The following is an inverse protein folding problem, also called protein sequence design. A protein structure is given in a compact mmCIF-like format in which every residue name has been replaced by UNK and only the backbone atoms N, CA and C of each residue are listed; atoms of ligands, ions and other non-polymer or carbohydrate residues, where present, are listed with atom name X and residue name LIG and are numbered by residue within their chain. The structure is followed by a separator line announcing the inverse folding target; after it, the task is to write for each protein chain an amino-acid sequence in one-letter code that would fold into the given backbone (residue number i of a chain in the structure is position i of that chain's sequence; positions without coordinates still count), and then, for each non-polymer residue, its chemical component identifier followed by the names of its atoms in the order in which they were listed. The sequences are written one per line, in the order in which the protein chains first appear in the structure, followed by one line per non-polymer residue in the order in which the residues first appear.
data_IF_230738282193
#
_entry.id   IF_230738282193
#
_cell.length_a   1.000
_cell.length_b   1.000
_cell.length_c   1.000
_cell.angle_alpha   90.00
_cell.angle_beta   90.00
_cell.angle_gamma   90.00
#
_symmetry.space_group_name_H-M   'P 1'
#
loop_
_entity.id
_entity.type
_entity.pdbx_description
1 polymer ?
#
# COMPACT_ATOMS: atom_id res chain seq x y z
N UNK A 1 -22.81 12.32 8.53
CA UNK A 1 -22.55 11.19 9.92
C UNK A 1 -21.11 10.81 9.68
N UNK A 2 -20.87 10.52 10.85
CA UNK A 2 -19.42 9.80 11.42
C UNK A 2 -19.40 8.83 12.17
N UNK A 3 -18.14 7.41 11.73
CA UNK A 3 -17.76 6.35 12.32
C UNK A 3 -16.59 6.37 12.96
N UNK A 4 -15.79 5.39 13.70
CA UNK A 4 -14.69 5.12 14.19
C UNK A 4 -14.61 3.61 13.87
N UNK A 5 -13.50 3.18 14.30
CA UNK A 5 -12.90 2.24 14.02
C UNK A 5 -11.19 1.97 15.00
N UNK A 6 -11.25 0.81 16.25
CA UNK A 6 -9.84 0.58 16.85
C UNK A 6 -9.20 -0.79 16.12
N UNK A 7 -8.24 -0.50 15.76
CA UNK A 7 -7.79 -1.74 14.28
C UNK A 7 -6.41 -1.66 15.89
N UNK A 8 -6.29 -2.79 16.12
CA UNK A 8 -5.07 -3.78 16.88
C UNK A 8 -4.02 -4.23 15.77
N UNK A 9 -2.80 -3.70 15.46
CA UNK A 9 -1.68 -3.65 15.24
C UNK A 9 -0.58 -4.18 15.56
N UNK A 10 0.40 -4.99 14.83
CA UNK A 10 1.77 -5.23 15.71
C UNK A 10 2.64 -4.38 15.33
N UNK A 11 3.55 -4.22 16.06
CA UNK A 11 4.92 -3.94 15.69
C UNK A 11 5.87 -5.05 15.44
N UNK A 12 7.00 -4.09 14.55
CA UNK A 12 7.95 -5.35 14.02
C UNK A 12 8.88 -5.42 15.08
N UNK A 13 9.05 -6.21 16.33
CA UNK A 13 9.62 -6.38 17.16
C UNK A 13 11.28 -7.37 17.05
N UNK A 14 12.08 -6.74 17.12
CA UNK A 14 13.66 -7.80 16.88
C UNK A 14 13.41 -9.11 17.40
N UNK A 15 13.78 -9.89 17.00
CA UNK A 15 14.13 -11.11 17.41
C UNK A 15 15.47 -11.15 18.51
N UNK A 16 15.32 -12.50 18.94
CA UNK A 16 16.44 -12.35 20.35
C UNK A 16 18.02 -11.97 19.77
N UNK A 17 18.62 -12.34 19.37
CA UNK A 17 19.83 -11.66 18.50
C UNK A 17 19.59 -10.24 18.06
N UNK A 18 18.64 -9.48 17.45
CA UNK A 18 18.86 -8.44 17.03
C UNK A 18 18.61 -7.39 18.13
N UNK A 19 17.93 -8.14 19.55
CA UNK A 19 17.78 -7.33 20.59
C UNK A 19 19.14 -7.44 21.71
N UNK A 20 19.50 -8.17 21.78
CA UNK A 20 20.90 -8.45 22.13
C UNK A 20 21.51 -7.62 21.63
N UNK A 21 21.89 -7.50 20.19
CA UNK A 21 22.54 -6.71 19.44
C UNK A 21 22.95 -4.79 20.14
N UNK A 22 21.19 -4.54 20.08
CA UNK A 22 20.60 -3.52 20.38
C UNK A 22 21.16 -3.50 21.98
N UNK A 23 21.09 -4.31 22.75
CA UNK A 23 21.55 -3.66 23.88
C UNK A 23 22.81 -3.39 24.25
N UNK A 24 23.77 -4.27 23.61
CA UNK A 24 25.02 -4.37 23.55
C UNK A 24 25.66 -2.85 23.21
N UNK A 25 24.87 -2.22 21.90
CA UNK A 25 25.32 -1.02 21.22
C UNK A 25 24.60 -0.02 22.23
N UNK A 26 23.77 0.08 22.95
CA UNK A 26 22.88 1.00 23.71
C UNK A 26 23.60 1.37 25.06
N UNK A 27 24.14 0.55 25.88
CA UNK A 27 25.01 0.04 26.77
C UNK A 27 26.25 1.00 26.94
N UNK A 28 26.67 0.27 25.48
CA UNK A 28 28.20 1.64 25.53
C UNK A 28 28.08 2.65 25.12
N UNK A 29 26.60 3.43 24.33
CA UNK A 29 26.47 4.75 24.28
C UNK A 29 26.08 5.60 24.79
N UNK A 30 27.62 6.75 25.07
CA UNK A 30 26.90 7.52 26.74
C UNK A 30 26.56 8.90 26.10
N UNK A 31 25.17 9.07 26.45
CA UNK A 31 24.31 10.07 26.23
C UNK A 31 23.73 9.97 25.17
N UNK A 32 22.90 11.21 24.16
CA UNK A 32 22.15 10.74 23.01
C UNK A 32 23.32 9.85 21.80
N UNK A 33 22.25 9.20 21.39
CA UNK A 33 22.65 8.58 20.04
C UNK A 33 22.95 9.35 19.30
N UNK A 34 24.11 9.46 18.87
CA UNK A 34 25.05 9.85 17.82
C UNK A 34 25.32 9.22 16.16
N UNK A 35 25.30 8.09 15.72
CA UNK A 35 25.41 7.16 14.76
C UNK A 35 24.14 6.40 14.52
N UNK A 36 23.43 6.18 13.13
CA UNK A 36 22.59 5.33 12.95
C UNK A 36 22.57 4.12 13.21
N UNK A 37 24.05 3.17 14.05
CA UNK A 37 23.59 2.30 14.35
C UNK A 37 23.08 2.40 15.78
N UNK A 38 23.10 3.83 16.50
CA UNK A 38 22.95 3.71 17.81
C UNK A 38 21.94 4.08 17.70
N UNK A 39 21.14 4.70 16.83
CA UNK A 39 19.99 5.20 16.64
C UNK A 39 18.64 4.17 16.33
N UNK A 40 18.85 3.26 15.72
CA UNK A 40 18.32 1.89 15.34
C UNK A 40 18.58 0.87 16.54
N UNK A 41 19.54 0.75 17.24
CA UNK A 41 19.89 0.00 18.44
C UNK A 41 18.77 0.48 19.50
N UNK A 42 18.86 1.80 19.77
CA UNK A 42 17.67 2.10 20.76
C UNK A 42 16.18 1.95 20.34
N UNK A 43 15.24 2.07 18.87
CA UNK A 43 14.57 1.75 18.34
C UNK A 43 14.36 0.67 18.40
N UNK A 44 15.23 -0.30 18.11
CA UNK A 44 14.83 -1.84 18.50
C UNK A 44 14.50 -2.26 19.81
N UNK A 45 14.92 -1.44 20.80
CA UNK A 45 14.49 -1.49 22.33
C UNK A 45 13.12 -1.18 22.31
N UNK A 46 12.65 -0.19 21.82
CA UNK A 46 11.36 0.46 21.97
C UNK A 46 10.53 -0.63 21.31
N UNK A 47 10.85 -1.00 20.45
CA UNK A 47 9.62 -1.67 19.46
C UNK A 47 9.67 -2.93 20.00
N UNK A 48 10.85 -3.90 21.15
CA UNK A 48 10.62 -4.94 21.81
C UNK A 48 9.39 -5.01 23.02
N UNK A 49 9.73 -3.51 23.66
CA UNK A 49 8.68 -2.80 25.15
C UNK A 49 7.28 -2.50 24.52
N UNK A 50 7.40 -2.31 23.39
CA UNK A 50 5.84 -1.37 22.84
C UNK A 50 5.44 -2.67 21.92
N UNK A 51 5.15 -4.19 21.56
CA UNK A 51 4.78 -4.76 20.95
C UNK A 51 3.69 -4.81 19.65
N UNK A 52 2.68 -3.94 20.11
CA UNK A 52 1.64 -3.60 19.71
C UNK A 52 0.80 -1.95 20.10
N UNK A 53 0.18 -1.77 18.83
CA UNK A 53 -1.06 -0.68 18.98
C UNK A 53 -2.15 -0.75 18.65
N UNK A 54 -2.72 0.38 19.05
CA UNK A 54 -4.39 0.40 18.78
C UNK A 54 -4.56 1.88 17.89
N UNK A 55 -4.86 1.47 16.51
CA UNK A 55 -4.92 2.67 16.41
C UNK A 55 -6.48 3.06 15.94
N UNK A 56 -6.69 4.84 15.85
CA UNK A 56 -8.10 5.17 15.80
C UNK A 56 -8.10 5.74 14.34
N UNK A 57 -9.36 4.70 13.48
CA UNK A 57 -9.66 5.44 12.39
C UNK A 57 -10.93 6.25 12.33
N UNK A 58 -11.30 6.47 11.50
CA UNK A 58 -12.29 7.38 11.63
C UNK A 58 -12.73 7.89 10.12
N UNK A 59 -13.91 8.06 9.92
CA UNK A 59 -14.45 8.46 8.45
C UNK A 59 -15.47 9.07 8.93
N UNK A 60 -16.11 10.59 8.07
CA UNK A 60 -17.02 11.62 8.19
C UNK A 60 -17.70 11.58 7.03
N UNK A 61 -18.63 11.62 6.84
CA UNK A 61 -19.33 11.73 5.39
C UNK A 61 -20.32 13.30 5.36
N UNK A 62 -19.81 14.06 4.70
CA UNK A 62 -20.56 15.51 4.34
C UNK A 62 -20.96 15.31 2.93
N UNK A 63 -22.28 15.13 2.80
CA UNK A 63 -23.02 15.10 1.57
C UNK A 63 -22.26 13.86 0.75
N UNK A 64 -21.84 14.02 -0.54
CA UNK A 64 -21.17 13.38 -1.28
C UNK A 64 -19.82 13.34 -0.97
N UNK A 65 -19.40 13.81 -0.29
CA UNK A 65 -17.64 13.77 -0.11
C UNK A 65 -17.36 12.71 1.60
N UNK A 66 -16.50 11.67 1.21
CA UNK A 66 -16.12 10.81 2.14
C UNK A 66 -14.68 11.34 2.75
N UNK A 67 -14.21 11.25 4.03
CA UNK A 67 -13.09 11.64 4.69
C UNK A 67 -12.60 10.55 5.46
N UNK A 68 -11.70 10.03 5.46
CA UNK A 68 -10.77 9.11 6.13
C UNK A 68 -9.47 9.52 6.59
N UNK A 69 -9.50 9.57 8.13
CA UNK A 69 -8.58 10.01 9.22
C UNK A 69 -8.16 8.78 9.24
N UNK A 70 -6.77 9.32 9.31
CA UNK A 70 -5.34 8.00 9.80
C UNK A 70 -4.20 8.17 10.47
N UNK A 71 -3.81 8.04 11.59
CA UNK A 71 -3.04 8.60 12.68
C UNK A 71 -1.17 7.66 11.78
N UNK A 72 -1.01 7.86 10.57
CA UNK A 72 -0.26 7.62 10.01
C UNK A 72 0.22 8.35 9.04
N UNK A 73 1.52 8.28 8.54
CA UNK A 73 1.77 9.04 7.29
C UNK A 73 1.79 7.64 5.94
N UNK A 74 0.61 8.12 5.13
CA UNK A 74 0.31 7.46 4.18
C UNK A 74 0.71 7.47 2.63
N UNK A 75 1.22 6.33 1.77
CA UNK A 75 1.49 6.70 0.45
C UNK A 75 0.63 6.74 -0.10
N UNK A 76 0.47 7.90 -1.22
CA UNK A 76 -0.72 8.20 -2.03
C UNK A 76 -1.63 6.86 -2.72
N UNK A 77 -0.02 6.09 -2.97
CA UNK A 77 -0.95 4.73 -3.50
C UNK A 77 -2.22 4.25 -2.41
N UNK A 78 -2.34 4.15 -1.05
CA UNK A 78 -3.18 3.91 -0.06
C UNK A 78 -4.33 4.60 -0.43
N UNK A 79 -4.06 6.00 -0.84
CA UNK A 79 -5.31 7.19 -1.17
C UNK A 79 -5.63 6.87 -2.48
N UNK A 80 -5.15 6.64 -3.38
CA UNK A 80 -5.77 6.17 -4.83
C UNK A 80 -6.56 4.60 -4.78
N UNK A 81 -6.12 3.86 -3.60
CA UNK A 81 -7.27 2.40 -3.21
C UNK A 81 -8.06 2.69 -3.07
N UNK A 82 -8.13 3.87 -1.55
CA UNK A 82 -9.23 4.07 -1.01
C UNK A 82 -10.70 4.88 -1.40
N UNK A 83 -10.02 6.26 -2.47
CA UNK A 83 -10.51 6.67 -3.73
C UNK A 83 -10.96 5.62 -5.01
N UNK A 84 -10.62 4.87 -5.27
CA UNK A 84 -10.80 3.64 -6.58
C UNK A 84 -12.20 3.09 -6.08
N UNK A 85 -11.99 2.67 -4.52
CA UNK A 85 -13.02 1.72 -3.88
C UNK A 85 -14.23 2.58 -3.06
N UNK A 86 -14.10 3.43 -3.09
CA UNK A 86 -15.28 4.63 -1.89
C UNK A 86 -16.57 4.21 -2.69
N UNK A 87 -17.68 3.82 -1.97
CA UNK A 87 -18.95 4.10 -2.06
C UNK A 87 -19.41 5.93 -2.55
N UNK A 88 -18.18 6.61 -1.84
CA UNK A 88 -18.73 8.22 -2.47
C UNK A 88 -17.90 8.65 -3.76
N UNK A 89 -18.73 9.49 -4.22
CA UNK A 89 -18.13 10.64 -5.54
C UNK A 89 -16.56 11.22 -4.91
N UNK A 90 -16.56 11.77 -3.92
CA UNK A 90 -15.59 12.82 -3.80
C UNK A 90 -15.00 11.67 -2.22
N UNK A 91 -13.51 11.24 -2.06
CA UNK A 91 -12.77 10.56 -1.11
C UNK A 91 -11.30 11.29 -0.98
N UNK A 92 -11.85 12.30 0.60
CA UNK A 92 -10.58 12.53 0.74
C UNK A 92 -10.06 11.41 1.88
N UNK A 93 -8.46 11.37 2.08
CA UNK A 93 -7.63 10.82 3.12
C UNK A 93 -6.84 11.65 3.79
N UNK A 94 -7.20 11.96 4.94
CA UNK A 94 -6.31 12.69 5.66
C UNK A 94 -5.03 11.98 6.69
N UNK A 95 -3.93 12.18 6.37
CA UNK A 95 -2.73 11.75 7.20
C UNK A 95 -2.39 11.76 8.52
N UNK A 96 -1.82 11.55 9.46
CA UNK A 96 -1.72 11.83 11.00
C UNK A 96 -2.85 12.66 11.46
N UNK A 97 -3.76 12.12 11.18
CA UNK A 97 -5.12 12.06 11.71
C UNK A 97 -5.55 11.42 13.24
N UNK A 98 -5.38 12.58 14.69
CA UNK A 98 -5.74 11.71 15.41
C UNK A 98 -4.08 11.51 16.17
N UNK A 99 -2.86 11.13 15.56
CA UNK A 99 -1.84 11.08 16.56
C UNK A 99 -0.98 10.59 15.44
N UNK A 100 -0.21 10.08 15.83
CA UNK A 100 1.53 9.75 14.56
C UNK A 100 1.64 8.28 14.70
N UNK A 101 1.62 7.37 14.71
CA UNK A 101 2.15 5.68 14.60
C UNK A 101 3.41 5.46 13.18
N UNK A 102 3.57 6.48 12.80
CA UNK A 102 4.52 6.50 11.74
C UNK A 102 4.50 6.23 10.53
N UNK A 103 5.55 6.11 9.42
CA UNK A 103 4.82 5.36 8.30
C UNK A 103 4.48 4.09 7.71
N UNK A 104 3.53 3.91 6.77
CA UNK A 104 2.96 2.66 6.95
C UNK A 104 2.90 2.45 5.31
N UNK A 105 4.36 2.23 4.60
CA UNK A 105 4.53 1.85 3.16
C UNK A 105 3.80 0.29 2.88
N UNK A 106 3.09 0.60 1.91
CA UNK A 106 1.90 -0.99 1.48
C UNK A 106 3.05 -1.96 1.29
N UNK A 107 2.92 -3.68 1.51
CA UNK A 107 3.86 -4.83 1.62
C UNK A 107 4.49 -4.31 0.62
N UNK A 108 4.59 -4.46 -0.53
CA UNK A 108 5.57 -4.07 -1.78
C UNK A 108 6.50 -3.23 -1.64
N UNK A 109 6.26 -2.10 -0.94
CA UNK A 109 7.68 -1.26 -0.45
C UNK A 109 8.40 -1.40 0.31
N UNK A 110 8.05 -2.60 1.20
CA UNK A 110 9.05 -3.08 1.94
C UNK A 110 10.47 -3.66 1.33
N UNK A 111 9.83 -4.11 0.74
CA UNK A 111 10.91 -5.03 -0.08
C UNK A 111 12.18 -3.97 -0.56
N UNK A 112 11.50 -2.78 -1.56
CA UNK A 112 12.60 -1.69 -2.05
C UNK A 112 13.20 -1.19 -0.77
N UNK A 113 12.66 -1.35 0.25
CA UNK A 113 13.50 -0.23 0.90
C UNK A 113 13.57 0.89 1.42
N UNK A 114 14.28 1.43 2.05
CA UNK A 114 14.15 3.13 2.13
C UNK A 114 14.19 3.42 3.87
N UNK A 115 14.13 4.38 4.31
CA UNK A 115 14.11 5.29 5.90
C UNK A 115 12.81 4.78 5.88
N UNK A 116 11.47 5.10 5.34
CA UNK A 116 10.17 4.58 6.10
C UNK A 116 9.63 3.34 5.84
N UNK A 117 10.77 2.40 5.50
CA UNK A 117 10.10 1.10 6.16
C UNK A 117 11.38 0.33 6.74
N UNK A 118 12.43 1.37 7.09
CA UNK A 118 13.43 0.44 8.42
C UNK A 118 12.45 0.30 9.47
N UNK A 119 12.59 -0.56 10.54
CA UNK A 119 12.34 -0.61 11.79
C UNK A 119 12.40 -0.02 12.89
N UNK A 120 11.63 1.06 13.03
CA UNK A 120 11.96 2.09 14.06
C UNK A 120 10.06 2.44 14.46
N UNK A 121 10.48 3.37 16.02
CA UNK A 121 9.28 3.86 16.10
C UNK A 121 8.40 4.99 14.90
N UNK A 122 9.06 5.28 14.12
CA UNK A 122 8.70 6.21 12.82
C UNK A 122 8.22 5.24 11.37
N UNK A 123 8.23 3.93 11.73
CA UNK A 123 7.71 3.00 10.73
C UNK A 123 8.05 1.29 11.53
N UNK A 124 7.16 1.79 12.14
CA UNK A 124 7.53 0.31 13.09
C UNK A 124 6.27 -0.66 12.76
N UNK A 125 5.27 -0.30 12.51
CA UNK A 125 4.29 -1.38 11.89
C UNK A 125 4.42 -2.63 11.27
N UNK A 126 3.88 -3.54 11.45
CA UNK A 126 3.88 -4.78 10.56
C UNK A 126 3.58 -4.56 9.00
N UNK A 127 4.13 -5.27 7.92
CA UNK A 127 3.99 -4.80 7.16
C UNK A 127 2.45 -5.19 6.05
N UNK A 128 1.74 -5.98 7.02
CA UNK A 128 0.62 -6.08 6.62
C UNK A 128 -0.60 -4.90 6.72
N UNK A 129 0.25 -3.91 8.07
CA UNK A 129 -0.81 -2.92 8.71
C UNK A 129 -1.28 -2.23 7.07
N UNK A 130 -0.69 -1.25 6.39
CA UNK A 130 -1.28 -0.97 5.48
C UNK A 130 -2.53 -1.14 4.93
N UNK A 131 -2.67 -2.31 4.31
CA UNK A 131 -3.54 -3.62 3.46
C UNK A 131 -5.07 -3.31 4.74
N UNK A 132 -5.14 -3.69 5.88
CA UNK A 132 -5.35 -3.86 6.60
C UNK A 132 -6.40 -2.21 7.45
N UNK A 133 -5.46 -1.72 7.60
CA UNK A 133 -5.82 0.50 7.62
C UNK A 133 -6.66 0.71 6.78
N UNK A 134 -6.36 0.23 5.11
CA UNK A 134 -6.82 0.77 4.11
C UNK A 134 -8.08 -0.31 4.09
N UNK A 135 -8.73 -1.39 4.27
CA UNK A 135 -9.77 -2.16 4.45
C UNK A 135 -10.79 -1.76 5.66
N UNK A 136 -9.76 -1.02 6.67
CA UNK A 136 -11.36 -0.80 7.96
C UNK A 136 -11.06 0.72 7.31
N UNK A 137 -10.74 1.87 7.05
CA UNK A 137 -10.67 2.70 6.46
C UNK A 137 -12.17 2.97 5.12
N UNK A 138 -12.32 1.75 4.03
CA UNK A 138 -13.24 1.16 3.65
C UNK A 138 -15.05 0.94 4.26
N UNK A 139 -14.49 -0.09 4.76
CA UNK A 139 -15.50 -0.36 6.32
C UNK A 139 -16.34 0.96 6.52
N UNK A 140 -15.40 1.68 7.30
CA UNK A 140 -15.92 2.82 7.50
C UNK A 140 -16.75 3.85 6.70
N UNK A 141 -16.38 3.99 5.18
CA UNK A 141 -16.83 4.65 4.33
C UNK A 141 -18.18 3.85 4.30
N UNK A 142 -18.03 2.85 4.23
CA UNK A 142 -19.45 1.72 3.73
C UNK A 142 -20.12 2.26 4.83
N UNK A 143 -20.30 2.06 6.41
CA UNK A 143 -21.32 2.48 7.24
C UNK A 143 -21.63 3.73 7.30
N UNK A 144 -20.52 5.10 7.02
CA UNK A 144 -21.20 6.34 7.05
C UNK A 144 -21.84 6.57 5.37
N UNK A 145 -21.68 5.87 4.83
CA UNK A 145 -22.76 6.20 3.40
C UNK A 145 -24.09 5.51 3.48
N UNK A 146 -23.79 4.01 3.96
CA UNK A 146 -25.23 3.10 4.00
C UNK A 146 -25.24 2.30 2.36
N UNK A 147 -23.88 2.46 1.89
CA UNK A 147 -23.80 1.76 0.30
C UNK A 147 -22.64 1.05 0.17
N UNK A 148 -22.48 0.24 -0.32
CA UNK A 148 -21.59 -0.82 -0.84
C UNK A 148 -20.12 -0.21 -1.40
N UNK A 149 -19.24 -0.58 -1.51
CA UNK A 149 -17.85 0.21 -1.94
C UNK A 149 -17.99 -0.15 -3.35
N UNK A 150 -17.53 0.44 -4.28
CA UNK A 150 -17.45 0.62 -5.68
C UNK A 150 -16.30 -0.66 -5.78
N UNK A 151 -16.41 -1.72 -6.90
CA UNK A 151 -15.88 -2.80 -7.30
C UNK A 151 -14.92 -1.74 -8.60
N UNK A 152 -13.69 -1.49 -8.23
CA UNK A 152 -12.93 -0.75 -9.58
C UNK A 152 -13.33 -1.37 -11.10
N UNK A 153 -13.77 -0.99 -11.86
CA UNK A 153 -13.79 -1.15 -13.64
C UNK A 153 -12.44 -0.53 -14.16
N UNK A 154 -12.30 -1.33 -14.80
CA UNK A 154 -10.89 -0.25 -16.36
C UNK A 154 -11.68 -0.40 -17.37
N UNK A 155 -12.11 1.07 -16.99
CA UNK A 155 -12.50 1.59 -18.23
C UNK A 155 -11.71 1.45 -19.74
N UNK A 156 -12.47 0.76 -20.30
CA UNK A 156 -11.33 0.17 -21.95
C UNK A 156 -11.55 1.56 -23.07
N UNK A 157 -10.54 2.46 -22.90
CA UNK A 157 -10.49 2.99 -24.24
C UNK A 157 -10.45 2.33 -25.79
N UNK A 158 -10.25 2.99 -27.13
CA UNK A 158 -10.22 2.70 -28.23
C UNK A 158 -9.25 1.99 -28.29
N UNK A 159 -8.13 2.00 -27.55
CA UNK A 159 -6.58 1.02 -27.98
C UNK A 159 -7.04 -0.43 -27.23
N UNK A 160 -7.41 -0.37 -26.21
CA UNK A 160 -7.67 -1.40 -25.39
C UNK A 160 -8.51 -2.19 -25.84
N UNK A 161 -9.75 -1.76 -26.53
CA UNK A 161 -10.78 -2.23 -27.19
C UNK A 161 -10.22 -2.85 -28.60
N UNK A 162 -9.19 -2.72 -29.63
CA UNK A 162 -8.23 -2.99 -30.91
C UNK A 162 -7.56 -4.26 -29.84
N UNK A 163 -6.92 -3.72 -28.86
CA UNK A 163 -6.03 -4.99 -28.60
C UNK A 163 -7.26 -6.44 -28.37
N UNK A 164 -8.18 -6.41 -27.46
CA UNK A 164 -8.88 -6.84 -27.26
C UNK A 164 -9.53 -7.55 -28.34
N UNK A 165 -9.95 -6.90 -29.25
CA UNK A 165 -10.69 -7.46 -30.55
C UNK A 165 -9.93 -8.43 -31.34
N UNK A 166 -8.23 -8.08 -31.53
CA UNK A 166 -7.47 -8.74 -32.30
C UNK A 166 -7.14 -10.14 -31.67
N UNK A 167 -7.71 -10.58 -30.34
CA UNK A 167 -7.60 -11.77 -29.57
C UNK A 167 -6.11 -12.37 -29.28
N UNK A 168 -5.24 -11.55 -28.68
CA UNK A 168 -4.15 -11.97 -28.52
C UNK A 168 -3.92 -13.05 -27.48
N UNK A 169 -2.69 -14.06 -27.29
CA UNK A 169 -2.67 -15.25 -27.01
C UNK A 169 -2.20 -14.91 -25.40
N UNK A 170 -2.43 -13.38 -25.00
CA UNK A 170 -2.35 -12.89 -24.05
C UNK A 170 -2.16 -11.55 -23.61
N UNK A 171 -2.58 -11.03 -22.79
CA UNK A 171 -2.86 -9.20 -22.48
C UNK A 171 -2.41 -9.14 -21.24
N UNK A 172 -1.14 -8.44 -20.34
CA UNK A 172 -1.20 -7.99 -19.52
C UNK A 172 -0.98 -6.44 -19.52
N UNK A 173 -1.94 -5.57 -18.55
CA UNK A 173 -2.31 -4.56 -18.50
C UNK A 173 -1.14 -3.57 -17.44
N UNK A 174 -0.55 -4.72 -16.41
CA UNK A 174 0.10 -4.05 -15.51
C UNK A 174 0.01 -2.72 -15.05
N UNK A 175 -1.85 -2.84 -14.26
CA UNK A 175 -2.39 -1.57 -14.06
C UNK A 175 -2.72 -1.90 -12.32
N UNK A 176 -2.49 -2.75 -12.03
CA UNK A 176 -3.27 -3.62 -10.46
C UNK A 176 -2.63 -2.77 -9.72
N UNK A 177 -3.13 -3.15 -8.06
CA UNK A 177 -2.35 -2.04 -7.33
C UNK A 177 -1.48 -2.75 -6.46
N UNK A 178 -1.46 -3.84 -6.67
CA UNK A 178 -0.76 -4.80 -5.80
C UNK A 178 -0.15 -6.47 -6.88
N UNK A 179 0.58 -6.99 -6.26
CA UNK A 179 1.15 -8.05 -6.63
C UNK A 179 0.58 -9.42 -5.15
N UNK A 180 1.34 -10.60 -5.92
CA UNK A 180 2.01 -10.72 -6.73
C UNK A 180 1.02 -11.10 -8.22
N UNK A 181 0.24 -11.21 -8.37
CA UNK A 181 -0.89 -11.50 -9.69
C UNK A 181 -0.50 -10.50 -10.31
N UNK A 182 -0.11 -10.98 -12.12
CA UNK A 182 -0.71 -9.84 -12.90
C UNK A 182 -1.88 -10.77 -13.71
N UNK A 183 -2.90 -9.75 -14.22
CA UNK A 183 -3.79 -10.33 -14.55
C UNK A 183 -3.36 -10.54 -16.13
N UNK A 184 -3.93 -11.55 -16.88
CA UNK A 184 -4.18 -11.17 -17.98
C UNK A 184 -5.70 -11.34 -18.61
N UNK A 185 -5.98 -10.29 -19.24
CA UNK A 185 -7.23 -9.51 -19.89
C UNK A 185 -7.91 -10.76 -20.44
N UNK A 186 -7.14 -11.34 -21.00
CA UNK A 186 -7.87 -12.70 -21.87
C UNK A 186 -8.26 -13.60 -21.27
N UNK A 187 -7.87 -14.05 -19.42
CA UNK A 187 -8.64 -14.80 -18.42
C UNK A 187 -7.69 -16.58 -18.91
N UNK A 188 -6.42 -16.13 -19.31
CA UNK A 188 -5.99 -17.64 -19.91
C UNK A 188 -4.28 -17.57 -19.46
N UNK A 189 -3.70 -16.78 -18.88
CA UNK A 189 -2.26 -16.55 -18.55
C UNK A 189 -2.06 -15.78 -17.97
N UNK A 190 -2.61 -15.74 -16.80
CA UNK A 190 -1.82 -15.06 -15.76
C UNK A 190 -0.63 -15.29 -15.14
N UNK A 191 0.29 -13.93 -14.84
CA UNK A 191 1.52 -14.10 -14.62
C UNK A 191 1.72 -13.86 -13.32
N UNK A 192 2.74 -13.74 -12.37
CA UNK A 192 3.16 -13.45 -11.32
C UNK A 192 4.81 -12.17 -11.30
N UNK A 193 4.37 -11.31 -10.44
CA UNK A 193 5.52 -10.46 -10.10
C UNK A 193 6.42 -11.07 -9.24
N UNK A 194 7.80 -11.01 -9.76
CA UNK A 194 8.33 -11.31 -8.52
C UNK A 194 8.85 -9.81 -7.79
N UNK A 195 9.01 -10.17 -6.90
CA UNK A 195 9.77 -9.07 -5.79
C UNK A 195 10.46 -7.76 -6.07
N UNK A 196 10.29 -6.52 -5.32
CA UNK A 196 10.71 -5.39 -5.70
C UNK A 196 9.92 -4.94 -6.98
N UNK A 197 8.51 -4.67 -7.05
CA UNK A 197 8.01 -4.35 -8.28
C UNK A 197 7.10 -3.44 -7.26
N UNK A 198 7.14 -1.86 -8.21
CA UNK A 198 6.53 -1.09 -7.46
C UNK A 198 4.86 -0.74 -8.60
N UNK A 199 3.83 -0.28 -7.98
CA UNK A 199 2.50 -0.89 -9.08
C UNK A 199 2.04 0.70 -8.68
N UNK A 200 0.88 0.65 -9.57
CA UNK A 200 -0.03 1.82 -10.15
C UNK A 200 0.56 3.04 -10.42
N UNK A 201 1.74 2.70 -10.92
CA UNK A 201 2.43 3.91 -11.00
C UNK A 201 1.55 4.70 -12.76
N UNK A 202 1.93 6.17 -12.34
CA UNK A 202 1.78 6.91 -13.75
C UNK A 202 2.24 5.94 -15.53
N UNK A 203 1.23 5.31 -16.67
CA UNK A 203 1.65 4.78 -17.03
C UNK A 203 1.84 6.13 -18.39
N UNK A 204 2.33 5.55 -19.83
CA UNK A 204 2.35 6.80 -20.78
C UNK A 204 0.92 7.61 -21.19
N UNK A 205 1.15 8.35 -21.21
CA UNK A 205 -0.13 9.62 -21.66
C UNK A 205 -0.03 9.62 -22.91
N UNK A 206 -1.29 9.22 -23.43
CA UNK A 206 -1.31 9.67 -25.11
C UNK A 206 -2.79 10.07 -25.16
N UNK A 207 -2.91 11.01 -25.45
CA UNK A 207 -4.70 11.51 -25.44
C UNK A 207 -5.57 10.85 -26.87
N UNK A 208 -4.48 10.73 -27.95
CA UNK A 208 -4.93 10.23 -28.85
C UNK A 208 -5.44 8.46 -28.72
N UNK A 209 -4.77 8.04 -28.01
CA UNK A 209 -4.87 6.54 -27.45
C UNK A 209 -6.04 6.28 -26.28
N UNK A 210 -5.29 7.13 -24.95
CA UNK A 210 -5.95 7.30 -23.90
C UNK A 210 -6.81 8.21 -23.60
N UNK A 211 -7.75 8.86 -23.93
CA UNK A 211 -8.44 10.26 -23.81
C UNK A 211 -8.93 9.87 -23.05
N UNK A 212 -9.06 10.33 -21.50
CA UNK A 212 -10.13 10.66 -20.59
C UNK A 212 -9.31 9.12 -19.74
N UNK A 213 -8.73 8.60 -20.07
CA UNK A 213 -7.94 7.18 -19.20
C UNK A 213 -6.96 7.53 -18.44
N UNK A 214 -6.92 6.86 -16.88
CA UNK A 214 -6.15 6.63 -16.00
C UNK A 214 -5.44 5.53 -16.74
N UNK A 215 -4.12 6.12 -17.32
CA UNK A 215 -2.79 4.57 -17.81
C UNK A 215 -2.46 4.61 -16.90
N UNK A 216 -1.90 2.92 -16.08
CA UNK A 216 -1.17 2.87 -15.30
C UNK A 216 0.10 1.93 -15.87
N UNK A 217 1.34 1.86 -15.04
CA UNK A 217 1.95 1.06 -15.14
C UNK A 217 2.57 0.39 -14.16
N UNK A 218 3.40 -1.07 -14.29
CA UNK A 218 4.69 -1.27 -13.00
C UNK A 218 5.67 -0.84 -13.30
N UNK A 219 6.48 -0.64 -12.52
CA UNK A 219 7.98 -0.39 -12.33
C UNK A 219 8.49 -1.22 -11.98
N UNK A 220 9.55 -2.29 -12.58
CA UNK A 220 10.49 -3.10 -12.19
C UNK A 220 11.71 -2.73 -11.69
N UNK A 221 12.18 -3.23 -10.46
CA UNK A 221 13.79 -2.82 -10.00
C UNK A 221 14.27 -3.69 -9.87
N UNK A 222 14.87 -3.85 -11.42
CA UNK A 222 15.88 -5.26 -10.95
C UNK A 222 15.04 -6.46 -11.48
N UNK A 223 13.84 -6.83 -11.36
CA UNK A 223 13.14 -7.78 -11.00
C UNK A 223 12.18 -8.04 -12.43
N UNK A 224 11.44 -9.20 -12.75
CA UNK A 224 10.52 -9.28 -13.39
C UNK A 224 9.20 -10.04 -13.40
N UNK A 225 8.19 -10.06 -13.97
CA UNK A 225 7.00 -10.64 -14.14
C UNK A 225 6.94 -11.99 -15.66
N UNK A 226 6.88 -12.85 -14.59
CA UNK A 226 6.83 -14.11 -15.34
C UNK A 226 5.21 -14.95 -15.75
N UNK A 227 5.13 -15.48 -16.92
CA UNK A 227 3.79 -16.12 -17.15
C UNK A 227 4.11 -17.30 -18.09
N UNK A 228 3.46 -18.21 -17.80
CA UNK A 228 3.58 -19.74 -19.14
C UNK A 228 2.77 -19.49 -19.93
N UNK A 229 3.00 -19.16 -21.06
CA UNK A 229 2.42 -19.57 -22.70
C UNK A 229 2.38 -20.76 -22.91
N UNK A 230 1.22 -20.72 -23.85
CA UNK A 230 1.48 -22.25 -24.42
C UNK A 230 2.77 -22.14 -25.83
N UNK A 231 2.78 -23.39 -26.27
CA UNK A 231 3.99 -23.23 -27.58
C UNK A 231 3.36 -22.43 -28.26
N UNK A 232 4.19 -21.17 -28.99
CA UNK A 232 3.90 -20.53 -29.97
C UNK A 232 4.17 -21.51 -31.43
N UNK A 233 3.34 -22.13 -32.35
CA UNK A 233 3.91 -22.54 -33.05
C UNK A 233 4.94 -22.09 -34.18
#
# INVERSE_FOLDING_TARGET
SMAEAKLPLKFRAPDAQRLEWAKAIVEKTEGLPKTQPEIYAREQIFLHERPEAELILQAIRIGDIGITGIPNEVYALTGLKQKAQSPLATTITFDLANGSEGYIPPPEQHVLGGYNTWAARTAGLEPSAEPRIAEACLQLLEKVSGKPRRIPTVTRGPAAKAIAAAKPVAWWRMDEFNGPRAVDEMNRHDGIYETQVAYYLAGPHAEKFTPGQVNRAAHFVGERMQARLPKLG
#
